data_IF_052152797601
#
_entry.id   IF_052152797601
#
_cell.length_a   1.000
_cell.length_b   1.000
_cell.length_c   1.000
_cell.angle_alpha   90.00
_cell.angle_beta   90.00
_cell.angle_gamma   90.00
#
_symmetry.space_group_name_H-M   'P 1'
#
loop_
_entity.id
_entity.type
_entity.pdbx_description
1 polymer ?
#
# COMPACT_ATOMS: atom_id res chain seq x y z
N UNK A 1 -2.03 -17.60 12.89
CA UNK A 1 -0.89 -17.20 12.19
C UNK A 1 -1.36 -18.11 10.79
N UNK A 2 -1.38 -17.25 9.98
CA UNK A 2 -1.51 -18.10 8.26
C UNK A 2 -0.78 -17.12 7.38
N UNK A 3 -0.20 -18.56 6.38
CA UNK A 3 0.31 -17.95 5.06
C UNK A 3 -0.02 -17.86 3.89
N UNK A 4 -0.42 -16.85 2.80
CA UNK A 4 -1.06 -17.17 1.53
C UNK A 4 -0.01 -17.04 0.60
N UNK A 5 0.17 -18.22 -0.22
CA UNK A 5 1.53 -17.99 -1.52
C UNK A 5 0.86 -17.78 -2.81
N UNK A 6 0.85 -17.35 -3.70
CA UNK A 6 0.44 -16.41 -4.41
C UNK A 6 1.60 -16.61 -5.78
N UNK A 7 1.53 -17.39 -7.13
CA UNK A 7 2.20 -16.68 -8.27
C UNK A 7 1.20 -16.08 -9.05
N UNK A 8 2.64 -15.07 -9.64
CA UNK A 8 1.78 -13.55 -10.57
C UNK A 8 3.10 -13.76 -11.68
N UNK A 9 2.33 -13.09 -12.60
CA UNK A 9 3.11 -12.76 -14.02
C UNK A 9 3.31 -11.22 -14.27
N UNK A 10 4.74 -11.29 -13.91
CA UNK A 10 4.95 -9.41 -14.41
C UNK A 10 5.41 -9.62 -16.52
N UNK A 11 4.33 -8.46 -17.05
CA UNK A 11 4.74 -8.18 -18.27
C UNK A 11 6.13 -7.56 -18.19
N UNK A 12 6.28 -8.38 -19.59
CA UNK A 12 7.98 -7.96 -20.13
C UNK A 12 7.85 -6.35 -20.30
N UNK A 13 6.98 -5.58 -20.71
CA UNK A 13 6.64 -4.37 -21.05
C UNK A 13 6.74 -3.50 -19.79
N UNK A 14 7.03 -4.06 -18.79
CA UNK A 14 7.09 -3.59 -17.22
C UNK A 14 8.70 -3.41 -17.44
N UNK A 15 9.76 -3.61 -18.10
CA UNK A 15 11.18 -3.94 -17.98
C UNK A 15 11.62 -2.10 -17.79
N UNK A 16 12.50 -1.67 -16.65
CA UNK A 16 12.52 -0.45 -16.36
C UNK A 16 11.19 0.80 -15.67
N UNK A 17 10.40 -0.30 -15.40
CA UNK A 17 9.64 0.62 -14.66
C UNK A 17 9.19 0.25 -12.77
N UNK A 18 9.15 1.26 -12.10
CA UNK A 18 9.18 0.97 -10.79
C UNK A 18 7.53 0.25 -10.51
N UNK A 19 7.63 -0.76 -9.52
CA UNK A 19 6.74 -1.81 -9.16
C UNK A 19 7.09 -1.68 -8.13
N UNK A 20 5.67 -1.09 -7.74
CA UNK A 20 4.34 -1.71 -6.43
C UNK A 20 3.77 -2.15 -6.10
N UNK A 21 3.67 -3.49 -4.87
CA UNK A 21 2.40 -3.77 -4.38
C UNK A 21 2.22 -3.03 -3.63
N UNK A 22 0.55 -2.96 -3.60
CA UNK A 22 -0.30 -2.02 -3.42
C UNK A 22 -1.50 -3.15 -2.63
N UNK A 23 -1.22 -2.47 -1.34
CA UNK A 23 -2.73 -2.88 -0.49
C UNK A 23 -3.45 -2.64 -0.15
N UNK A 24 -4.56 -2.74 -0.10
CA UNK A 24 -5.92 -1.61 -0.01
C UNK A 24 -6.36 -2.04 1.80
N UNK A 25 -6.13 -3.31 1.99
CA UNK A 25 -5.98 -3.57 3.67
C UNK A 25 -5.54 -5.07 3.79
N UNK A 26 -5.02 -5.33 4.72
CA UNK A 26 -4.87 -6.41 5.66
C UNK A 26 -5.32 -6.56 7.33
N UNK A 27 -6.19 -7.23 7.80
CA UNK A 27 -6.50 -7.20 9.08
C UNK A 27 -4.99 -7.82 10.00
N UNK A 28 -4.34 -7.37 10.42
CA UNK A 28 -3.82 -7.80 11.29
C UNK A 28 -2.06 -7.32 11.16
N UNK A 29 -1.36 -8.18 11.63
CA UNK A 29 0.41 -7.89 11.47
C UNK A 29 0.72 -8.80 10.28
N UNK A 30 1.06 -8.04 9.23
CA UNK A 30 1.18 -8.85 8.35
C UNK A 30 2.94 -8.67 7.49
N UNK A 31 3.64 -10.43 7.10
CA UNK A 31 4.83 -9.87 6.63
C UNK A 31 5.17 -10.50 4.98
N UNK A 32 5.71 -9.26 4.66
CA UNK A 32 5.64 -9.62 3.09
C UNK A 32 6.96 -10.31 2.21
N UNK A 33 6.82 -11.49 1.37
CA UNK A 33 8.01 -11.75 0.93
C UNK A 33 8.07 -11.54 -0.72
N UNK A 34 9.21 -11.56 -1.60
CA UNK A 34 8.86 -11.32 -2.83
C UNK A 34 9.66 -12.45 -3.47
N UNK A 35 9.96 -13.43 -4.00
CA UNK A 35 10.80 -14.70 -4.40
C UNK A 35 11.61 -14.92 -3.23
N UNK A 36 11.06 -15.00 -2.25
CA UNK A 36 11.74 -15.16 -0.83
C UNK A 36 12.38 -14.50 -0.51
N UNK A 37 12.55 -13.35 -1.11
CA UNK A 37 13.39 -11.89 -0.16
C UNK A 37 12.49 -10.80 1.21
N UNK A 38 12.26 -11.08 1.47
CA UNK A 38 11.24 -9.94 2.54
C UNK A 38 11.70 -8.79 2.35
N UNK A 39 9.85 -7.81 1.81
CA UNK A 39 10.40 -6.92 1.19
C UNK A 39 9.43 -5.78 2.03
N UNK A 40 8.73 -6.05 3.35
CA UNK A 40 8.03 -5.21 4.20
C UNK A 40 7.05 -6.01 5.03
N UNK A 41 6.59 -5.10 5.97
CA UNK A 41 5.89 -5.84 7.30
C UNK A 41 4.67 -4.43 7.31
N UNK A 42 3.98 -4.67 7.91
CA UNK A 42 2.54 -3.55 8.48
C UNK A 42 1.80 -4.20 9.56
N UNK A 43 1.08 -3.43 10.19
CA UNK A 43 0.26 -3.77 11.47
C UNK A 43 -0.66 -2.56 11.68
N UNK A 44 -1.87 -2.75 10.87
CA UNK A 44 -3.26 -2.49 10.55
C UNK A 44 -4.02 -2.74 10.37
N UNK A 45 -5.30 -2.62 10.30
CA UNK A 45 -6.06 -3.58 9.74
C UNK A 45 -7.43 -2.47 8.28
N UNK A 46 -6.83 -1.46 8.16
CA UNK A 46 -7.90 -0.72 7.25
C UNK A 46 -7.00 0.15 6.28
N UNK A 47 -6.14 0.63 6.85
CA UNK A 47 -5.02 1.55 5.98
C UNK A 47 -5.13 1.09 4.90
N UNK A 48 -4.62 1.35 3.60
CA UNK A 48 -3.94 0.96 2.69
C UNK A 48 -2.61 1.20 2.94
N UNK A 49 -1.57 0.39 2.30
CA UNK A 49 0.38 0.67 1.91
C UNK A 49 0.98 -0.11 0.76
N UNK A 50 1.99 0.25 0.81
CA UNK A 50 2.35 0.39 -0.43
C UNK A 50 4.09 -0.32 -0.21
N UNK A 51 4.45 -1.66 -1.11
CA UNK A 51 6.16 -1.52 -0.99
C UNK A 51 6.50 -1.46 -2.21
N UNK A 52 7.84 -1.10 -2.47
CA UNK A 52 8.27 -1.10 -3.86
C UNK A 52 8.97 -2.47 -3.67
N UNK A 53 8.88 -3.33 -4.55
CA UNK A 53 9.12 -4.89 -5.07
C UNK A 53 10.12 -4.68 -6.34
N UNK A 54 10.75 -3.31 -6.94
CA UNK A 54 11.41 -2.99 -8.52
C UNK A 54 12.93 -4.45 -8.06
N UNK A 55 12.98 -4.44 -7.39
CA UNK A 55 14.44 -5.24 -6.92
C UNK A 55 14.41 -6.26 -7.53
N UNK A 56 12.87 -7.03 -6.86
CA UNK A 56 12.71 -8.30 -6.14
C UNK A 56 11.99 -9.10 -7.51
N UNK A 57 11.21 -8.45 -8.04
CA UNK A 57 10.71 -9.56 -9.29
C UNK A 57 11.23 -9.57 -10.68
N UNK A 58 10.90 -9.97 -11.47
CA UNK A 58 11.42 -10.41 -12.74
C UNK A 58 10.41 -10.00 -13.86
N UNK A 59 10.70 -9.32 -14.39
CA UNK A 59 10.04 -8.51 -15.38
C UNK A 59 9.78 -9.75 -16.79
N UNK A 60 8.76 -10.04 -17.27
CA UNK A 60 8.53 -11.21 -18.51
C UNK A 60 8.55 -12.61 -17.72
N UNK A 61 8.78 -12.62 -16.42
CA UNK A 61 8.59 -14.20 -15.34
C UNK A 61 7.29 -14.42 -14.24
N UNK A 62 7.44 -15.40 -14.13
CA UNK A 62 6.52 -15.59 -13.26
C UNK A 62 7.69 -15.38 -11.59
N UNK A 63 6.49 -15.19 -10.97
CA UNK A 63 7.04 -14.07 -9.59
C UNK A 63 5.88 -15.10 -8.72
N UNK A 64 7.07 -15.05 -7.10
CA UNK A 64 6.34 -15.73 -5.84
C UNK A 64 5.65 -14.43 -5.25
N UNK A 65 4.76 -14.31 -4.41
CA UNK A 65 4.67 -13.64 -3.47
C UNK A 65 4.40 -13.97 -2.27
N UNK A 66 4.53 -14.26 -1.27
CA UNK A 66 4.09 -14.86 0.08
C UNK A 66 3.68 -13.98 1.23
N UNK A 67 2.68 -14.12 1.98
CA UNK A 67 2.28 -13.51 2.48
C UNK A 67 1.84 -13.82 4.11
N UNK A 68 2.28 -13.97 4.95
CA UNK A 68 2.33 -14.34 6.46
C UNK A 68 1.53 -13.54 7.63
N UNK A 69 0.34 -13.30 7.74
CA UNK A 69 -0.51 -12.89 9.08
C UNK A 69 -0.74 -13.22 10.49
N UNK A 70 -0.60 -12.56 11.00
CA UNK A 70 -0.74 -12.66 12.80
C UNK A 70 -1.97 -11.94 12.50
N UNK A 71 -3.30 -12.51 13.38
CA UNK A 71 -4.37 -11.45 14.02
C UNK A 71 -4.27 -10.65 14.84
N UNK A 72 -4.58 -9.73 14.87
CA UNK A 72 -4.51 -8.22 15.53
C UNK A 72 -4.40 -8.55 16.76
N UNK A 73 -5.71 -9.31 17.55
CA UNK A 73 -5.86 -10.33 18.62
C UNK A 73 -4.63 -10.67 19.43
N UNK A 74 -3.49 -11.14 18.55
CA UNK A 74 -2.81 -11.77 19.27
C UNK A 74 -1.80 -10.98 20.33
N UNK A 75 -2.11 -9.76 19.31
CA UNK A 75 -1.39 -8.25 20.39
C UNK A 75 -2.11 -7.72 21.58
N UNK A 76 -3.44 -8.42 22.10
CA UNK A 76 -3.96 -7.94 22.67
C UNK A 76 -3.35 -7.71 24.28
N UNK A 77 -3.94 -6.36 24.61
CA UNK A 77 -2.96 -6.06 25.62
C UNK A 77 -3.97 -5.77 27.00
N UNK A 78 -4.72 -6.67 28.52
CA UNK A 78 -5.13 -5.93 29.77
C UNK A 78 -4.82 -5.25 30.35
N UNK A 79 -5.50 -4.07 30.79
CA UNK A 79 -5.47 -3.12 31.91
C UNK A 79 -5.81 -3.93 33.11
N UNK A 80 -4.70 -4.21 34.01
CA UNK A 80 -5.26 -4.82 35.52
C UNK A 80 -6.04 -3.78 36.22
N UNK A 81 -6.74 -2.60 36.20
CA UNK A 81 -7.71 -1.79 36.54
C UNK A 81 -8.89 -2.42 35.75
N UNK A 82 -8.61 -2.85 34.45
CA UNK A 82 -10.52 -3.03 33.75
C UNK A 82 -10.06 -4.38 32.97
N UNK A 83 -10.08 -5.57 33.77
CA UNK A 83 -9.66 -6.69 33.25
C UNK A 83 -10.90 -7.61 32.05
N UNK A 84 -11.85 -7.09 31.98
CA UNK A 84 -13.24 -6.93 31.18
C UNK A 84 -12.78 -6.23 30.13
N UNK A 85 -12.02 -5.29 30.01
CA UNK A 85 -11.41 -4.63 28.85
C UNK A 85 -10.62 -4.84 28.02
N UNK A 86 -10.66 -5.79 27.24
CA UNK A 86 -9.72 -6.23 26.34
C UNK A 86 -9.76 -5.37 25.24
N UNK A 87 -9.03 -4.21 25.04
CA UNK A 87 -8.88 -3.32 24.57
C UNK A 87 -7.58 -2.19 23.90
N UNK A 88 -6.34 -3.04 23.36
CA UNK A 88 -5.69 -2.62 23.61
C UNK A 88 -4.89 -1.71 22.24
N UNK A 89 -5.76 -1.54 20.88
CA UNK A 89 -4.74 -1.43 19.71
C UNK A 89 -6.77 -1.07 18.80
N UNK A 90 -6.83 0.64 18.72
CA UNK A 90 -7.80 0.56 18.01
C UNK A 90 -8.01 0.85 16.39
N UNK A 91 -8.12 -0.69 15.96
CA UNK A 91 -8.64 -1.09 15.16
C UNK A 91 -9.74 -0.37 14.44
N UNK A 92 -9.93 1.06 14.44
CA UNK A 92 -11.08 1.83 13.60
C UNK A 92 -12.40 0.83 14.05
N UNK A 93 -13.65 0.21 13.61
CA UNK A 93 -14.70 -0.06 13.93
C UNK A 93 -14.38 -1.34 14.39
N UNK A 94 -14.99 -1.18 15.71
CA UNK A 94 -14.31 -2.99 16.18
C UNK A 94 -15.78 -4.33 16.10
N UNK A 95 -16.58 -3.97 14.81
CA UNK A 95 -17.48 -4.77 14.84
C UNK A 95 -17.77 -5.90 14.00
N UNK A 96 -16.32 -5.72 13.14
CA UNK A 96 -16.53 -6.53 11.62
C UNK A 96 -15.27 -7.73 12.37
N UNK A 97 -15.59 -8.86 11.95
CA UNK A 97 -14.51 -10.43 12.33
C UNK A 97 -13.60 -10.43 11.25
N UNK A 98 -13.24 -9.20 10.60
CA UNK A 98 -11.72 -9.18 9.76
C UNK A 98 -10.54 -9.97 9.89
N UNK A 99 -10.39 -10.47 8.58
CA UNK A 99 -8.78 -11.36 9.36
C UNK A 99 -8.40 -11.56 7.52
N UNK A 100 -7.21 -11.76 8.00
CA UNK A 100 -6.51 -12.04 7.07
C UNK A 100 -6.39 -10.63 5.70
N UNK A 101 -6.30 -11.07 4.21
CA UNK A 101 -6.22 -10.01 3.01
C UNK A 101 -7.82 -9.84 3.13
N UNK A 102 -8.16 -8.65 3.03
CA UNK A 102 -9.88 -8.45 3.24
C UNK A 102 -10.14 -7.49 1.85
N UNK A 103 -9.38 -6.53 2.02
CA UNK A 103 -9.47 -6.13 0.29
C UNK A 103 -8.34 -6.76 -0.52
N UNK A 104 -8.59 -5.49 -2.00
CA UNK A 104 -7.85 -5.59 -2.92
C UNK A 104 -6.15 -5.69 -2.63
N UNK A 105 -5.47 -6.57 -3.88
CA UNK A 105 -3.83 -6.18 -3.75
C UNK A 105 -3.69 -6.15 -5.21
N UNK A 106 -3.01 -5.14 -5.56
CA UNK A 106 -2.71 -5.35 -7.08
C UNK A 106 -1.15 -4.48 -6.98
N UNK A 107 -0.93 -5.25 -8.45
CA UNK A 107 0.58 -4.51 -8.41
C UNK A 107 0.57 -3.41 -9.37
N UNK A 108 1.37 -2.11 -9.17
CA UNK A 108 1.22 -0.84 -9.60
C UNK A 108 2.48 -1.11 -10.62
N UNK A 109 2.58 -0.64 -11.78
CA UNK A 109 4.09 -0.02 -12.91
C UNK A 109 3.94 1.51 -12.89
N UNK A 110 4.40 2.40 -12.41
CA UNK A 110 5.01 3.50 -12.21
C UNK A 110 6.11 3.78 -12.96
N UNK A 111 6.00 4.78 -14.17
CA UNK A 111 7.47 5.69 -14.32
C UNK A 111 8.22 6.17 -13.31
N UNK A 112 9.91 5.74 -13.61
CA UNK A 112 10.39 6.70 -12.57
C UNK A 112 10.55 7.77 -11.87
N UNK A 113 9.74 8.61 -13.28
CA UNK A 113 9.14 9.91 -12.79
C UNK A 113 7.63 9.68 -12.30
N UNK A 114 7.22 9.96 -11.64
CA UNK A 114 5.71 9.64 -11.28
C UNK A 114 5.23 10.81 -10.13
N UNK A 115 3.80 11.36 -10.67
CA UNK A 115 3.02 11.53 -9.24
C UNK A 115 3.26 10.75 -8.02
N UNK A 116 3.50 10.75 -6.95
CA UNK A 116 3.07 10.10 -5.60
C UNK A 116 2.08 10.94 -4.98
N UNK A 117 1.28 12.21 -4.85
CA UNK A 117 0.22 12.46 -4.05
C UNK A 117 -0.40 13.85 -4.78
N UNK A 118 -1.34 13.99 -4.84
CA UNK A 118 -2.31 15.54 -5.11
C UNK A 118 -3.11 15.91 -3.87
N UNK A 119 -2.91 16.92 -3.43
CA UNK A 119 -3.59 17.46 -2.24
C UNK A 119 -4.84 18.78 -3.43
N UNK A 120 -6.06 18.93 -3.19
CA UNK A 120 -6.68 19.82 -3.69
C UNK A 120 -7.38 20.50 -2.50
N UNK A 121 -7.15 21.80 -2.38
CA UNK A 121 -7.79 22.48 -1.84
C UNK A 121 -8.73 23.43 -2.38
N UNK A 122 -10.13 23.41 -2.13
CA UNK A 122 -11.14 23.97 -2.67
C UNK A 122 -11.39 25.53 -1.98
N UNK A 123 -10.88 26.50 -2.93
CA UNK A 123 -11.09 27.48 -2.08
C UNK A 123 -12.66 28.67 -2.51
N UNK A 124 -13.24 28.07 -1.63
CA UNK A 124 -14.80 28.20 -2.72
C UNK A 124 -15.14 29.80 -2.58
N UNK A 125 -14.80 30.55 -1.64
CA UNK A 125 -15.31 32.00 -1.29
C UNK A 125 -14.33 33.08 -2.41
N UNK A 126 -13.22 32.53 -2.79
CA UNK A 126 -11.98 32.89 -4.07
C UNK A 126 -11.97 32.70 -5.24
N UNK A 127 -13.37 31.81 -5.64
CA UNK A 127 -13.66 30.94 -6.73
C UNK A 127 -12.38 30.48 -7.25
N UNK A 128 -11.81 29.74 -6.29
CA UNK A 128 -10.26 29.64 -7.22
C UNK A 128 -10.10 27.74 -6.47
N UNK A 129 -9.36 27.33 -7.41
CA UNK A 129 -9.32 25.45 -6.80
C UNK A 129 -7.65 25.74 -7.13
N UNK A 130 -6.74 25.14 -5.77
CA UNK A 130 -5.91 25.24 -5.64
C UNK A 130 -5.10 23.44 -5.47
N UNK A 131 -4.10 23.22 -6.62
CA UNK A 131 -3.36 22.10 -6.32
C UNK A 131 -2.11 21.41 -6.18
N UNK A 132 -2.27 21.01 -4.78
CA UNK A 132 -0.67 20.78 -4.88
C UNK A 132 -0.70 18.94 -5.51
N UNK A 133 0.37 19.22 -6.29
CA UNK A 133 0.94 18.30 -6.76
C UNK A 133 2.94 17.56 -6.50
N UNK A 134 2.79 16.38 -5.69
CA UNK A 134 3.97 15.74 -5.50
C UNK A 134 4.34 14.67 -6.42
N UNK A 135 6.06 15.13 -6.85
CA UNK A 135 6.77 14.43 -7.80
C UNK A 135 7.74 13.42 -7.28
N UNK A 136 8.01 12.13 -7.19
CA UNK A 136 9.23 11.27 -6.94
C UNK A 136 9.84 11.29 -8.40
N UNK A 137 11.16 11.46 -8.45
CA UNK A 137 12.12 11.23 -9.29
C UNK A 137 12.99 10.24 -8.84
N UNK A 138 12.89 9.06 -9.18
CA UNK A 138 13.91 7.77 -9.09
C UNK A 138 14.46 7.40 -10.05
N UNK A 139 14.69 8.38 -10.99
CA UNK A 139 15.84 8.22 -11.89
C UNK A 139 17.17 8.70 -11.45
N UNK A 140 18.86 8.35 -12.21
CA UNK A 140 19.54 8.56 -11.63
C UNK A 140 19.91 10.52 -11.86
N UNK A 141 19.10 10.43 -12.65
CA UNK A 141 19.38 11.89 -13.61
C UNK A 141 18.57 12.97 -13.26
N UNK A 142 19.35 14.14 -13.54
CA UNK A 142 17.77 15.19 -13.18
C UNK A 142 16.33 15.77 -14.60
N UNK A 143 15.41 15.39 -14.12
CA UNK A 143 14.67 15.77 -15.29
C UNK A 143 13.57 16.41 -15.47
N UNK A 144 13.51 17.17 -16.27
CA UNK A 144 12.48 18.10 -17.22
C UNK A 144 11.36 17.40 -17.19
N UNK A 145 10.00 18.44 -16.24
CA UNK A 145 9.04 17.61 -16.36
C UNK A 145 7.84 18.87 -16.69
N UNK A 146 7.14 18.78 -16.88
CA UNK A 146 5.25 19.37 -17.53
C UNK A 146 4.60 18.63 -16.53
N UNK A 147 4.45 19.67 -15.73
CA UNK A 147 2.78 19.00 -15.23
C UNK A 147 1.99 19.57 -15.50
N UNK A 148 0.55 18.88 -16.11
CA UNK A 148 -0.58 19.31 -16.66
C UNK A 148 -1.71 18.64 -15.78
N UNK A 149 -2.97 19.03 -15.60
CA UNK A 149 -4.11 18.85 -15.30
C UNK A 149 -5.61 19.28 -16.07
N UNK A 150 -6.23 18.46 -16.00
CA UNK A 150 -7.54 18.91 -16.40
C UNK A 150 -8.81 18.89 -15.81
N UNK A 151 -9.44 19.76 -15.40
CA UNK A 151 -10.74 20.10 -14.74
C UNK A 151 -12.26 20.05 -15.34
N UNK A 152 -12.66 19.17 -14.75
CA UNK A 152 -13.96 18.58 -15.55
C UNK A 152 -15.22 19.01 -14.60
N UNK A 153 -16.28 19.13 -15.02
CA UNK A 153 -17.03 18.97 -13.70
C UNK A 153 -17.75 17.93 -13.63
N UNK A 154 -18.30 17.23 -12.71
CA UNK A 154 -19.08 15.81 -12.24
C UNK A 154 -20.13 15.65 -13.38
#
# INVERSE_FOLDING_TARGET
MGWLRRTFRVPAGWKGKRLILHFEAVAGECQIQVNGAKVGEHFESYIPFELDVTAQVKPGMDNELLIGIRHHRLFDKTDARYPKFRMPYPNGSNTDPLVGIWQDVSLLAVDPVHVTNTFVKPLVAQDRLEVAVTLANNSSVAQTVSVGGSVAPW
#
